data_IF_134355751772
#
_entry.id   IF_134355751772
#
_cell.length_a   1.000
_cell.length_b   1.000
_cell.length_c   1.000
_cell.angle_alpha   90.00
_cell.angle_beta   90.00
_cell.angle_gamma   90.00
#
_symmetry.space_group_name_H-M   'P 1'
#
loop_
_entity.id
_entity.type
_entity.pdbx_description
1 polymer ?
#
# COMPACT_ATOMS: atom_id res chain seq x y z
N UNK A 1 8.98 -1.03 -14.06
CA UNK A 1 8.98 0.38 -14.72
C UNK A 1 9.84 0.88 -16.25
N UNK A 2 11.24 0.45 -16.54
CA UNK A 2 11.79 1.07 -17.85
C UNK A 2 11.10 0.06 -19.10
N UNK A 3 10.80 -1.06 -18.54
CA UNK A 3 10.21 -2.49 -19.51
C UNK A 3 8.91 -2.00 -19.57
N UNK A 4 7.81 -1.62 -18.70
CA UNK A 4 6.58 -1.31 -19.38
C UNK A 4 6.50 0.13 -20.56
N UNK A 5 7.36 0.76 -20.04
CA UNK A 5 7.92 2.01 -20.96
C UNK A 5 7.95 1.39 -21.85
N UNK A 6 8.80 1.08 -22.49
CA UNK A 6 9.16 0.18 -23.38
C UNK A 6 8.59 -0.86 -24.35
N UNK A 7 7.77 -1.26 -23.79
CA UNK A 7 6.40 -2.24 -24.03
C UNK A 7 5.77 -1.20 -24.80
N UNK A 8 5.03 -0.22 -23.79
CA UNK A 8 4.00 0.88 -24.14
C UNK A 8 4.61 1.43 -25.49
N UNK A 9 6.30 1.71 -25.75
CA UNK A 9 6.84 2.45 -26.81
C UNK A 9 6.31 1.63 -27.94
N UNK A 10 6.74 0.10 -28.00
CA UNK A 10 6.61 -0.42 -29.39
C UNK A 10 5.17 -0.82 -29.70
N UNK A 11 4.29 -0.48 -28.59
CA UNK A 11 2.77 -0.87 -29.02
C UNK A 11 2.29 0.79 -29.85
N UNK A 12 2.84 2.02 -29.25
CA UNK A 12 2.96 2.74 -30.17
C UNK A 12 3.07 2.31 -31.75
N UNK A 13 4.49 2.26 -31.80
CA UNK A 13 5.00 2.49 -33.11
C UNK A 13 4.41 1.51 -33.65
N UNK A 14 4.27 0.26 -33.23
CA UNK A 14 3.10 -0.27 -34.37
C UNK A 14 2.10 -0.10 -34.90
N UNK A 15 0.89 0.59 -33.78
CA UNK A 15 -0.19 1.69 -34.14
C UNK A 15 0.28 2.72 -34.83
N UNK A 16 1.03 3.38 -34.71
CA UNK A 16 1.89 4.52 -35.80
C UNK A 16 1.46 3.86 -37.64
N UNK A 17 2.61 2.30 -37.09
CA UNK A 17 2.55 1.95 -38.92
C UNK A 17 1.49 1.60 -39.38
N UNK A 18 0.22 1.27 -38.35
CA UNK A 18 -0.67 0.67 -38.55
C UNK A 18 -1.68 2.01 -39.20
N UNK A 19 -1.17 3.15 -38.57
CA UNK A 19 -2.11 4.44 -38.96
C UNK A 19 -1.50 5.00 -40.32
N UNK A 20 -0.38 4.81 -40.62
CA UNK A 20 0.09 5.13 -41.81
C UNK A 20 -0.18 4.14 -43.23
N UNK A 21 -0.49 2.62 -43.05
CA UNK A 21 -1.05 1.97 -43.72
C UNK A 21 -2.44 2.15 -44.43
N UNK A 22 -3.09 2.34 -43.39
CA UNK A 22 -4.40 2.74 -43.55
C UNK A 22 -4.68 4.40 -44.28
N UNK A 23 -3.83 5.21 -43.68
CA UNK A 23 -3.56 6.64 -44.63
C UNK A 23 -3.86 6.38 -45.86
N UNK A 24 -2.87 5.80 -46.25
CA UNK A 24 -2.41 5.22 -47.86
C UNK A 24 -3.70 4.24 -48.54
N UNK A 25 -4.47 3.76 -47.85
CA UNK A 25 -5.58 3.38 -48.54
C UNK A 25 -6.81 3.77 -48.54
N UNK A 26 -7.58 3.55 -49.56
CA UNK A 26 -9.07 4.21 -50.20
C UNK A 26 -9.64 5.41 -49.21
N UNK A 27 -9.65 6.45 -49.88
CA UNK A 27 -9.82 7.47 -49.15
C UNK A 27 -11.95 7.56 -48.05
N UNK A 28 -12.27 6.68 -48.22
CA UNK A 28 -13.75 7.14 -47.43
C UNK A 28 -13.97 5.73 -46.10
N UNK A 29 -13.43 5.05 -46.44
CA UNK A 29 -13.24 3.98 -45.13
C UNK A 29 -11.90 4.33 -43.85
N UNK A 30 -10.86 5.24 -45.14
CA UNK A 30 -9.66 5.38 -44.11
C UNK A 30 -9.94 6.48 -42.50
N UNK A 31 -10.83 7.25 -43.26
CA UNK A 31 -10.94 8.09 -41.77
C UNK A 31 -11.05 7.84 -40.56
N UNK A 32 -11.90 6.83 -40.74
CA UNK A 32 -12.71 6.43 -39.48
C UNK A 32 -12.19 5.33 -38.46
N UNK A 33 -11.59 5.07 -39.25
CA UNK A 33 -9.80 3.45 -38.94
C UNK A 33 -9.03 4.54 -38.42
N UNK A 34 -8.63 5.66 -39.29
CA UNK A 34 -7.59 6.24 -38.44
C UNK A 34 -7.86 7.18 -37.21
N UNK A 35 -9.00 7.76 -37.40
CA UNK A 35 -9.71 8.26 -36.00
C UNK A 35 -9.70 7.04 -35.08
N UNK A 36 -10.24 6.00 -34.88
CA UNK A 36 -9.85 4.63 -34.13
C UNK A 36 -8.30 4.77 -33.27
N UNK A 37 -7.49 4.35 -34.51
CA UNK A 37 -6.19 4.35 -33.98
C UNK A 37 -5.28 5.44 -33.45
N UNK A 38 -5.62 6.59 -33.76
CA UNK A 38 -5.03 8.02 -33.30
C UNK A 38 -6.06 8.20 -31.74
N UNK A 39 -7.21 7.76 -31.42
CA UNK A 39 -7.37 7.72 -30.28
C UNK A 39 -7.15 6.51 -29.45
N UNK A 40 -6.75 5.46 -29.59
CA UNK A 40 -5.66 4.11 -29.03
C UNK A 40 -4.64 4.71 -28.85
N UNK A 41 -3.43 5.40 -29.72
CA UNK A 41 -2.62 5.81 -29.46
C UNK A 41 -2.25 6.83 -28.48
N UNK A 42 -3.68 8.11 -28.32
CA UNK A 42 -3.43 9.22 -27.35
C UNK A 42 -3.97 8.34 -25.78
N UNK A 43 -4.53 7.17 -26.02
CA UNK A 43 -4.86 6.22 -25.10
C UNK A 43 -3.38 5.86 -24.02
N UNK A 44 -2.81 5.13 -25.36
CA UNK A 44 -1.56 4.65 -24.99
C UNK A 44 -0.41 5.88 -23.96
N UNK A 45 -0.26 7.07 -24.47
CA UNK A 45 0.02 7.93 -24.46
C UNK A 45 0.04 8.63 -22.78
N UNK A 46 -1.63 8.44 -22.80
CA UNK A 46 -2.17 8.88 -21.15
C UNK A 46 -1.69 8.02 -20.62
N UNK A 47 -1.24 6.65 -20.71
CA UNK A 47 -0.86 5.11 -19.80
C UNK A 47 0.69 5.37 -19.54
N UNK A 48 1.16 6.40 -20.74
CA UNK A 48 2.95 5.94 -20.28
C UNK A 48 3.31 7.63 -19.42
N UNK A 49 2.48 8.65 -19.78
CA UNK A 49 2.20 9.79 -18.87
C UNK A 49 2.07 9.63 -17.21
N UNK A 50 1.31 8.43 -17.45
CA UNK A 50 0.91 8.18 -15.67
C UNK A 50 1.68 7.55 -15.05
N UNK A 51 2.70 6.74 -15.97
CA UNK A 51 3.63 5.78 -15.45
C UNK A 51 5.02 6.97 -14.91
N UNK A 52 5.40 7.60 -15.55
CA UNK A 52 6.22 8.61 -15.54
C UNK A 52 5.70 9.40 -14.33
N UNK A 53 4.34 9.63 -13.95
CA UNK A 53 4.11 10.63 -13.17
C UNK A 53 4.30 9.48 -11.92
N UNK A 54 3.76 8.29 -11.93
CA UNK A 54 3.79 7.79 -10.55
C UNK A 54 5.26 7.51 -10.46
N UNK A 55 6.42 7.38 -10.98
CA UNK A 55 8.02 6.86 -10.67
C UNK A 55 8.43 8.38 -9.95
N UNK A 56 8.14 9.74 -10.76
CA UNK A 56 8.27 10.96 -10.10
C UNK A 56 8.28 11.06 -8.57
N UNK A 57 6.92 10.27 -8.26
CA UNK A 57 6.02 10.45 -7.11
C UNK A 57 6.83 9.76 -5.77
N UNK A 58 6.93 8.26 -6.54
CA UNK A 58 8.16 7.41 -5.98
C UNK A 58 9.75 8.37 -5.52
N UNK A 59 9.94 8.76 -6.76
CA UNK A 59 11.24 9.10 -6.32
C UNK A 59 10.99 10.31 -5.58
N UNK A 60 10.25 11.08 -5.18
CA UNK A 60 9.83 11.92 -4.29
C UNK A 60 9.53 11.82 -3.10
N UNK A 61 9.07 10.21 -2.65
CA UNK A 61 8.51 10.52 -1.70
C UNK A 61 10.20 9.33 -1.12
N UNK A 62 10.48 8.32 -1.84
CA UNK A 62 12.10 8.08 -1.40
C UNK A 62 13.18 9.24 -1.10
N UNK A 63 13.29 10.23 -1.89
CA UNK A 63 13.81 11.60 -1.17
C UNK A 63 13.60 12.66 0.13
N UNK A 64 12.17 12.47 0.01
CA UNK A 64 11.61 12.69 1.19
C UNK A 64 11.77 11.43 2.70
N UNK A 65 12.06 10.89 2.33
CA UNK A 65 12.53 9.70 3.41
C UNK A 65 13.45 9.40 3.70
N UNK A 66 14.90 9.75 2.39
CA UNK A 66 16.21 9.72 2.74
C UNK A 66 16.08 11.10 3.80
N UNK A 67 15.73 12.29 2.98
CA UNK A 67 15.80 13.78 3.67
C UNK A 67 15.17 13.74 5.03
N UNK A 68 14.40 13.09 5.50
CA UNK A 68 13.76 12.82 6.66
C UNK A 68 14.61 11.85 7.67
N UNK A 69 15.36 10.92 6.87
CA UNK A 69 16.50 10.09 8.01
C UNK A 69 17.85 10.62 7.50
N UNK A 70 18.11 11.53 7.23
CA UNK A 70 19.45 12.68 7.22
C UNK A 70 19.32 13.61 8.30
N UNK A 71 17.79 13.96 8.47
CA UNK A 71 17.51 14.84 9.56
C UNK A 71 17.64 14.46 10.82
N UNK A 72 16.93 13.56 11.02
CA UNK A 72 17.18 12.09 12.12
C UNK A 72 18.47 12.10 12.65
N UNK A 73 19.04 11.67 11.68
CA UNK A 73 20.95 11.65 11.47
C UNK A 73 21.79 12.96 12.20
N UNK A 74 21.30 13.77 11.97
CA UNK A 74 21.82 15.08 11.90
C UNK A 74 21.47 15.57 13.01
N UNK A 75 20.05 15.59 13.86
CA UNK A 75 19.69 15.32 15.30
C UNK A 75 20.29 14.61 15.92
N UNK A 76 21.26 13.75 16.07
CA UNK A 76 21.90 12.82 16.47
C UNK A 76 23.51 13.10 17.00
N UNK A 77 23.73 14.91 17.01
CA UNK A 77 25.09 15.33 17.36
C UNK A 77 25.28 15.13 18.90
N UNK A 78 24.20 14.72 19.57
CA UNK A 78 23.96 14.34 21.16
C UNK A 78 24.57 13.19 21.39
N UNK A 79 25.59 12.59 22.35
CA UNK A 79 26.14 11.56 23.00
C UNK A 79 24.76 10.29 23.41
N UNK A 80 23.56 10.47 22.71
CA UNK A 80 23.00 10.16 22.65
C UNK A 80 22.79 8.45 22.32
N UNK A 81 23.03 6.95 23.29
CA UNK A 81 23.00 5.47 22.62
C UNK A 81 21.67 5.08 21.64
N UNK A 82 22.28 4.76 20.60
CA UNK A 82 21.31 4.30 19.86
C UNK A 82 19.73 2.44 20.16
N UNK A 83 19.14 2.80 19.48
CA UNK A 83 18.66 1.70 19.92
C UNK A 83 19.44 0.21 19.78
N UNK A 84 19.77 0.11 19.29
CA UNK A 84 20.94 -0.77 18.65
C UNK A 84 21.60 -0.84 19.46
N UNK A 85 22.16 0.31 20.08
CA UNK A 85 23.33 -0.54 21.24
C UNK A 85 22.80 -0.12 22.87
N UNK A 86 21.47 -0.34 23.06
CA UNK A 86 20.66 -0.46 24.02
C UNK A 86 20.63 -2.15 24.12
N UNK A 87 20.58 -3.28 23.62
CA UNK A 87 20.86 -4.60 23.41
C UNK A 87 19.68 -5.14 23.91
N UNK A 88 18.45 -3.91 23.21
CA UNK A 88 16.69 -4.61 23.65
C UNK A 88 16.52 -5.84 22.73
N UNK A 89 16.46 -6.91 23.07
CA UNK A 89 15.79 -8.54 22.62
C UNK A 89 14.24 -9.07 22.32
N UNK A 90 13.62 -7.46 22.88
CA UNK A 90 12.22 -8.03 23.24
C UNK A 90 11.35 -6.90 22.75
N UNK A 91 10.29 -6.10 22.00
CA UNK A 91 9.70 -5.58 22.53
C UNK A 91 7.87 -5.70 22.53
N UNK A 92 7.88 -5.12 24.04
CA UNK A 92 5.90 -5.15 24.37
C UNK A 92 5.49 -3.50 23.88
N UNK A 93 4.44 -3.93 23.26
CA UNK A 93 3.55 -2.36 22.87
C UNK A 93 2.54 -2.39 23.48
N UNK A 94 2.12 -1.83 24.59
CA UNK A 94 0.45 -1.85 24.83
C UNK A 94 -0.25 -0.59 24.33
N UNK A 95 -1.25 -0.47 24.42
CA UNK A 95 -2.04 0.43 23.20
C UNK A 95 -1.86 0.26 21.91
N UNK A 96 -0.91 -0.60 21.34
CA UNK A 96 -0.99 -0.52 20.11
C UNK A 96 -1.34 0.10 18.84
N UNK A 97 -3.07 0.43 19.16
CA UNK A 97 -3.97 0.87 18.06
C UNK A 97 -3.71 2.61 18.30
N UNK A 98 -2.25 3.13 19.08
CA UNK A 98 -1.96 4.37 18.50
C UNK A 98 -0.83 4.18 17.62
N UNK A 99 -0.50 3.12 16.99
CA UNK A 99 0.53 3.35 15.97
C UNK A 99 -0.37 2.41 14.40
N UNK A 100 -0.99 2.55 14.34
CA UNK A 100 -2.23 2.76 13.78
C UNK A 100 -1.89 3.20 11.86
N UNK A 101 -1.73 4.07 12.23
CA UNK A 101 -1.09 5.24 11.42
C UNK A 101 0.86 5.18 10.84
N UNK A 102 0.66 3.44 10.39
CA UNK A 102 2.04 3.62 9.60
C UNK A 102 1.49 3.74 8.44
N UNK A 103 1.99 4.82 7.60
CA UNK A 103 2.02 4.89 5.90
C UNK A 103 2.83 3.83 4.91
N UNK A 104 2.00 3.98 3.67
CA UNK A 104 2.70 3.54 2.57
C UNK A 104 1.77 4.15 1.91
N UNK A 105 2.33 3.79 0.48
CA UNK A 105 2.23 3.65 -1.29
C UNK A 105 1.10 2.65 -1.92
N UNK A 106 0.65 3.43 -2.38
CA UNK A 106 -0.71 2.44 -3.06
C UNK A 106 -1.27 3.37 -4.35
N UNK A 107 -1.54 2.28 -5.44
CA UNK A 107 -2.11 2.86 -6.56
C UNK A 107 -3.53 3.25 -6.29
N UNK A 108 -4.05 3.08 -5.03
CA UNK A 108 -5.69 2.91 -4.67
C UNK A 108 -5.90 4.19 -4.26
N UNK A 109 -5.94 4.98 -5.56
CA UNK A 109 -6.35 6.61 -5.53
C UNK A 109 -7.94 7.03 -5.17
N UNK A 110 -8.16 7.93 -4.56
CA UNK A 110 -9.53 8.23 -4.21
C UNK A 110 -10.67 7.08 -3.34
N UNK A 111 -10.56 6.14 -2.72
CA UNK A 111 -10.98 4.98 -2.14
C UNK A 111 -10.96 5.42 -0.68
N UNK A 112 -12.31 5.73 -0.09
CA UNK A 112 -12.58 5.80 1.18
C UNK A 112 -12.51 4.39 2.12
N UNK A 113 -11.93 4.85 3.00
CA UNK A 113 -11.52 3.90 4.23
C UNK A 113 -9.67 3.68 3.96
N UNK A 114 -9.16 4.56 3.16
CA UNK A 114 -7.77 3.85 2.72
C UNK A 114 -6.93 5.45 2.74
N UNK A 115 -6.05 5.22 4.33
CA UNK A 115 -5.30 6.50 4.62
C UNK A 115 -4.03 6.23 4.91
N UNK A 116 -3.31 6.68 3.84
CA UNK A 116 -2.10 6.43 3.44
C UNK A 116 -0.78 7.35 4.73
N UNK A 117 -1.31 8.19 5.03
CA UNK A 117 -0.65 9.35 5.93
C UNK A 117 -0.06 8.39 7.31
N UNK A 118 1.11 9.39 7.30
CA UNK A 118 2.18 8.60 8.51
C UNK A 118 2.26 9.10 9.59
N UNK A 119 2.76 8.54 10.66
CA UNK A 119 2.54 9.43 11.60
C UNK A 119 4.24 8.72 11.91
N UNK A 120 4.89 9.98 12.47
CA UNK A 120 6.37 9.27 13.03
C UNK A 120 6.53 8.57 14.39
N UNK A 121 5.44 8.32 15.05
CA UNK A 121 5.51 7.45 15.95
C UNK A 121 5.54 6.07 15.68
N UNK A 122 4.52 5.96 14.29
CA UNK A 122 4.35 4.95 13.91
C UNK A 122 5.11 3.91 12.81
N UNK A 123 6.68 4.99 12.45
CA UNK A 123 7.13 4.75 11.64
C UNK A 123 8.24 4.43 12.72
N UNK A 124 8.50 5.25 13.53
CA UNK A 124 9.66 4.61 14.52
C UNK A 124 9.22 3.30 15.08
N UNK A 125 8.34 3.07 15.99
CA UNK A 125 7.85 1.53 15.69
C UNK A 125 8.39 0.58 15.06
N UNK A 126 7.77 0.47 13.34
CA UNK A 126 8.06 -0.22 12.65
C UNK A 126 9.52 -0.39 12.70
N UNK A 127 10.14 0.74 12.34
CA UNK A 127 12.52 -0.18 12.13
C UNK A 127 12.60 -0.58 13.48
N UNK A 128 12.09 0.05 14.92
CA UNK A 128 12.24 -0.94 16.00
C UNK A 128 12.07 -2.13 15.94
N UNK A 129 10.66 -2.98 15.66
CA UNK A 129 10.13 -3.92 15.47
C UNK A 129 10.87 -4.59 13.94
N UNK A 130 11.28 -3.62 13.29
CA UNK A 130 11.64 -4.81 12.33
C UNK A 130 13.19 -5.31 12.69
N UNK A 131 13.83 -4.18 13.67
CA UNK A 131 15.33 -4.50 13.95
C UNK A 131 15.14 -5.75 15.19
N UNK A 132 13.99 -5.70 15.81
CA UNK A 132 14.02 -7.25 16.85
C UNK A 132 13.79 -8.25 16.02
N UNK A 133 12.53 -8.11 14.97
CA UNK A 133 11.97 -9.25 14.28
C UNK A 133 13.66 -9.89 13.49
N UNK A 134 14.30 -8.93 12.82
CA UNK A 134 15.73 -9.67 12.05
C UNK A 134 16.32 -10.47 13.34
N UNK A 135 16.63 -9.66 14.09
CA UNK A 135 18.29 -10.69 15.17
C UNK A 135 17.48 -11.44 15.88
N UNK A 136 15.93 -11.66 15.85
CA UNK A 136 15.08 -13.12 17.03
C UNK A 136 14.69 -13.82 15.99
N UNK A 137 15.13 -13.73 14.66
CA UNK A 137 14.30 -15.57 14.29
C UNK A 137 12.69 -14.64 13.83
N UNK A 138 12.17 -13.77 13.48
CA UNK A 138 10.90 -13.27 13.52
C UNK A 138 10.22 -13.37 14.98
N UNK A 139 11.12 -13.07 15.91
CA UNK A 139 10.01 -13.21 16.94
C UNK A 139 10.61 -11.92 17.94
N UNK A 140 9.70 -12.12 19.39
CA UNK A 140 10.13 -10.70 20.38
C UNK A 140 9.21 -9.38 19.92
N UNK A 141 8.65 -9.45 19.63
CA UNK A 141 7.37 -8.56 19.41
C UNK A 141 6.25 -8.66 20.05
N UNK A 142 5.72 -8.34 20.73
CA UNK A 142 4.47 -8.47 20.87
C UNK A 142 3.47 -6.94 20.82
N UNK A 143 2.40 -6.56 20.53
CA UNK A 143 1.73 -5.89 20.41
C UNK A 143 0.26 -6.41 21.43
N UNK A 144 -0.17 -5.26 22.41
CA UNK A 144 -1.42 -5.20 23.24
C UNK A 144 -2.39 -4.30 22.68
N UNK A 145 -3.23 -4.59 22.64
CA UNK A 145 -4.70 -3.69 22.34
C UNK A 145 -5.90 -4.02 22.49
N UNK A 146 -7.06 -3.38 22.91
CA UNK A 146 -8.34 -3.97 22.48
C UNK A 146 -9.18 -3.48 21.87
N UNK A 147 -8.51 -2.93 20.95
CA UNK A 147 -9.11 -2.51 19.47
C UNK A 147 -7.89 -2.56 18.19
N UNK A 148 -7.60 -4.04 17.84
CA UNK A 148 -6.74 -4.41 16.40
C UNK A 148 -7.09 -3.60 15.52
N UNK A 149 -8.27 -3.57 14.89
CA UNK A 149 -9.27 -3.10 13.77
C UNK A 149 -10.45 -2.75 14.45
N UNK A 150 -10.73 -1.57 13.91
CA UNK A 150 -11.43 -0.27 14.44
C UNK A 150 -12.12 0.49 13.29
N UNK A 151 -11.71 0.77 11.99
CA UNK A 151 -11.83 1.58 10.99
C UNK A 151 -11.40 1.06 9.52
N UNK A 152 -10.64 0.24 9.18
CA UNK A 152 -10.07 -0.15 7.76
C UNK A 152 -9.25 -1.72 8.07
N UNK A 153 -9.54 -2.42 6.59
CA UNK A 153 -8.72 -3.16 6.74
C UNK A 153 -7.15 -3.21 6.70
N UNK A 154 -6.66 -1.36 6.10
CA UNK A 154 -5.35 -1.22 6.43
C UNK A 154 -4.91 -1.57 7.74
N UNK A 155 -5.62 -0.72 8.52
CA UNK A 155 -5.18 -1.64 10.34
C UNK A 155 -4.74 -2.95 10.57
N UNK A 156 -5.25 -3.74 10.03
CA UNK A 156 -5.18 -5.25 9.83
C UNK A 156 -3.86 -5.28 9.44
N UNK A 157 -3.81 -4.86 7.80
CA UNK A 157 -2.55 -5.04 7.67
C UNK A 157 -1.27 -4.39 8.19
N UNK A 158 -1.30 -3.02 8.79
CA UNK A 158 -0.14 -2.85 9.36
C UNK A 158 0.17 -3.29 10.95
N UNK A 159 -0.98 -4.18 11.36
CA UNK A 159 -0.53 -4.99 12.26
C UNK A 159 0.55 -6.28 12.42
N UNK A 160 0.12 -6.12 10.77
CA UNK A 160 0.95 -8.06 9.85
C UNK A 160 2.27 -7.40 10.01
N UNK A 161 2.53 -5.97 9.56
CA UNK A 161 3.52 -5.43 9.33
C UNK A 161 4.23 -5.48 10.16
N UNK A 162 4.34 -5.09 11.38
CA UNK A 162 4.90 -5.09 12.82
C UNK A 162 5.10 -6.27 13.35
N UNK A 163 4.66 -7.02 13.23
CA UNK A 163 4.46 -8.61 13.87
C UNK A 163 5.34 -9.69 12.96
N UNK A 164 5.32 -9.41 11.34
CA UNK A 164 5.89 -10.31 10.30
C UNK A 164 7.14 -10.16 9.92
N UNK A 165 8.29 -10.52 9.65
CA UNK A 165 9.52 -10.40 8.51
C UNK A 165 8.87 -10.10 7.60
N UNK A 166 10.03 -9.11 6.30
CA UNK A 166 9.60 -9.27 5.32
C UNK A 166 9.83 -10.21 4.23
N UNK A 167 10.37 -11.26 4.93
CA UNK A 167 10.32 -12.10 3.53
C UNK A 167 9.25 -13.25 4.15
N UNK A 168 8.29 -12.97 4.99
CA UNK A 168 6.99 -13.45 5.21
C UNK A 168 6.05 -12.91 4.66
N UNK A 169 6.29 -11.51 4.86
CA UNK A 169 5.46 -10.83 3.94
C UNK A 169 5.14 -11.18 2.48
N UNK A 170 6.08 -11.16 1.80
CA UNK A 170 6.39 -11.54 0.47
C UNK A 170 6.11 -13.17 0.04
N UNK A 171 6.12 -13.73 0.91
CA UNK A 171 5.97 -15.73 1.06
C UNK A 171 4.27 -15.18 0.89
N UNK A 172 3.92 -14.63 1.97
CA UNK A 172 2.07 -14.63 1.40
C UNK A 172 1.29 -13.67 0.37
N UNK A 173 2.77 -13.00 -0.53
CA UNK A 173 2.27 -11.44 -1.15
C UNK A 173 1.06 -10.50 -0.85
N UNK A 174 1.87 -10.02 0.66
CA UNK A 174 1.37 -8.95 1.35
C UNK A 174 2.08 -7.84 1.71
N UNK A 175 3.20 -7.88 0.87
CA UNK A 175 4.16 -6.97 1.30
C UNK A 175 4.17 -5.59 0.52
N UNK A 176 3.30 -5.36 -0.03
CA UNK A 176 2.89 -3.97 -0.76
C UNK A 176 1.21 -4.18 0.16
N UNK A 177 0.79 -2.92 0.03
CA UNK A 177 -0.81 -2.89 0.57
C UNK A 177 -1.69 -2.93 -0.55
N UNK A 178 -1.93 -2.50 -1.78
CA UNK A 178 -2.41 -3.29 -3.10
C UNK A 178 -2.50 -4.56 -2.78
N UNK A 179 -1.19 -5.05 -3.28
CA UNK A 179 -1.39 -6.89 -3.11
C UNK A 179 -1.69 -7.68 -1.85
N UNK A 180 -2.20 -6.94 -0.91
CA UNK A 180 -2.34 -7.16 0.38
C UNK A 180 -4.08 -6.78 0.03
N UNK A 181 -4.91 -5.77 -0.49
CA UNK A 181 -5.96 -5.03 -0.89
C UNK A 181 -6.50 -6.21 -2.03
N UNK A 182 -5.31 -6.41 -2.93
CA UNK A 182 -6.07 -7.57 -4.11
C UNK A 182 -6.53 -9.45 -3.83
N UNK A 183 -5.95 -9.08 -2.86
CA UNK A 183 -5.91 -10.60 -2.15
C UNK A 183 -6.89 -11.13 -1.59
N UNK A 184 -7.51 -9.79 -0.64
CA UNK A 184 -8.23 -9.82 0.88
C UNK A 184 -9.23 -8.47 0.42
N UNK A 185 -9.06 -7.78 -0.30
CA UNK A 185 -10.11 -6.76 -0.28
C UNK A 185 -11.13 -6.42 -1.55
N UNK A 186 -12.14 -6.25 -1.47
CA UNK A 186 -13.20 -6.15 -2.45
C UNK A 186 -13.58 -4.46 -2.31
N UNK A 187 -12.95 -3.95 -3.30
CA UNK A 187 -14.02 -2.37 -3.77
C UNK A 187 -15.14 -2.50 -4.42
N UNK A 188 -16.02 -1.68 -3.33
CA UNK A 188 -17.53 -1.24 -3.98
C UNK A 188 -17.82 0.09 -4.67
N UNK A 189 -18.43 0.10 -5.38
CA UNK A 189 -18.37 1.69 -6.22
C UNK A 189 -19.97 1.66 -5.17
N UNK A 190 -20.24 2.91 -4.73
CA UNK A 190 -21.28 3.31 -4.24
C UNK A 190 -21.73 4.51 -4.78
N UNK A 191 -23.16 4.81 -4.96
CA UNK A 191 -23.82 6.27 -4.81
C UNK A 191 -24.06 7.25 -3.82
N UNK A 192 -23.02 7.89 -3.61
CA UNK A 192 -23.50 8.98 -2.40
C UNK A 192 -23.72 10.39 -2.70
N UNK A 193 -25.07 11.00 -1.67
CA UNK A 193 -25.40 12.33 -2.02
C UNK A 193 -23.68 13.19 -1.33
N UNK A 194 -23.29 13.91 -2.24
CA UNK A 194 -22.67 14.96 -2.30
C UNK A 194 -23.34 16.60 -1.27
N UNK A 195 -22.55 16.57 -0.45
CA UNK A 195 -22.74 18.24 0.54
C UNK A 195 -23.80 19.08 -0.90
N UNK A 196 -23.00 19.16 -2.11
CA UNK A 196 -23.40 20.06 -3.14
C UNK A 196 -24.56 19.42 -3.54
N UNK A 197 -25.32 18.74 -3.24
CA UNK A 197 -27.14 17.87 -3.75
C UNK A 197 -26.32 17.23 -4.90
N UNK A 198 -25.07 16.71 -5.26
CA UNK A 198 -25.12 15.95 -6.51
C UNK A 198 -24.81 14.66 -6.50
N UNK A 199 -25.70 13.60 -7.06
CA UNK A 199 -24.84 12.47 -6.50
C UNK A 199 -23.33 12.44 -7.43
N UNK A 200 -22.45 11.44 -6.17
CA UNK A 200 -21.24 10.87 -6.32
C UNK A 200 -20.98 9.65 -6.57
N UNK A 201 -20.00 9.40 -7.42
CA UNK A 201 -19.70 8.20 -7.42
C UNK A 201 -18.68 7.82 -6.50
N UNK A 202 -18.58 7.03 -5.14
CA UNK A 202 -17.63 6.88 -4.63
C UNK A 202 -16.77 5.52 -4.37
N UNK A 203 -15.59 4.63 -4.40
CA UNK A 203 -15.19 3.86 -4.14
C UNK A 203 -14.76 3.86 -2.63
N UNK A 204 -15.35 2.80 -2.26
CA UNK A 204 -15.37 2.25 -0.70
C UNK A 204 -14.12 0.92 -0.79
N UNK A 205 -13.86 0.75 -0.31
CA UNK A 205 -12.84 -0.53 0.70
C UNK A 205 -13.94 -1.14 1.24
N UNK A 206 -15.10 -2.06 0.94
CA UNK A 206 -16.56 -2.46 1.75
C UNK A 206 -16.36 -3.98 2.58
N UNK A 207 -15.69 -4.76 1.86
CA UNK A 207 -15.34 -6.08 2.61
C UNK A 207 -14.51 -6.82 2.64
N UNK A 208 -14.20 -7.89 3.48
CA UNK A 208 -13.25 -8.71 2.93
C UNK A 208 -13.69 -9.79 1.98
N UNK A 209 -12.70 -10.17 1.40
CA UNK A 209 -12.40 -11.46 0.36
C UNK A 209 -11.87 -12.70 1.05
N UNK A 210 -11.88 -13.78 0.73
CA UNK A 210 -10.58 -15.04 0.93
C UNK A 210 -10.52 -14.66 2.43
N UNK A 211 -11.53 -14.78 3.45
CA UNK A 211 -11.63 -14.51 4.49
C UNK A 211 -10.97 -15.89 5.44
N UNK A 212 -10.86 -17.37 5.33
CA UNK A 212 -10.08 -18.30 5.57
C UNK A 212 -8.55 -18.62 5.51
N UNK A 213 -8.02 -17.91 4.36
CA UNK A 213 -6.72 -17.66 4.49
C UNK A 213 -6.43 -16.27 5.11
N UNK A 214 -6.54 -15.24 5.07
CA UNK A 214 -6.61 -14.22 5.91
C UNK A 214 -6.93 -14.33 7.38
N UNK A 215 -7.29 -14.89 7.53
CA UNK A 215 -8.44 -15.91 9.60
C UNK A 215 -6.43 -16.79 9.50
N UNK A 216 -6.27 -17.14 8.24
CA UNK A 216 -5.06 -18.40 8.57
C UNK A 216 -3.78 -17.90 9.21
N UNK A 217 -3.68 -16.79 8.02
CA UNK A 217 -2.53 -15.60 8.66
C UNK A 217 -2.41 -14.96 9.74
N UNK A 218 -3.26 -14.59 10.72
CA UNK A 218 -4.19 -13.72 11.42
C UNK A 218 -4.11 -14.53 12.59
N UNK A 219 -4.28 -15.93 12.74
CA UNK A 219 -4.47 -16.55 13.96
C UNK A 219 -2.73 -17.00 13.73
N UNK A 220 -1.56 -16.95 13.02
CA UNK A 220 -0.24 -17.22 13.81
C UNK A 220 0.38 -16.03 14.26
N UNK A 221 -0.11 -14.89 14.48
CA UNK A 221 0.31 -13.57 15.27
C UNK A 221 -0.51 -12.90 15.91
N UNK A 222 -1.81 -13.50 15.61
CA UNK A 222 -2.66 -12.47 16.83
C UNK A 222 -3.53 -13.79 17.92
N UNK A 223 -3.37 -13.53 19.27
CA UNK A 223 -3.91 -14.15 19.84
C UNK A 223 -5.49 -13.53 20.36
N UNK A 224 -6.31 -13.77 21.24
CA UNK A 224 -8.09 -13.08 20.91
C UNK A 224 -8.29 -13.57 22.51
N UNK A 225 -8.39 -12.88 23.47
CA UNK A 225 -8.78 -13.08 24.58
C UNK A 225 -10.48 -12.42 24.72
N UNK A 226 -11.51 -12.93 24.78
CA UNK A 226 -12.59 -12.43 25.25
C UNK A 226 -13.13 -12.47 26.24
N UNK A 227 -14.04 -11.67 26.92
CA UNK A 227 -14.43 -11.35 28.47
C UNK A 227 -15.06 -12.39 28.79
N UNK A 228 -15.59 -13.44 28.09
CA UNK A 228 -15.72 -14.35 28.08
C UNK A 228 -15.06 -15.98 28.46
N UNK A 229 -13.79 -15.35 27.96
CA UNK A 229 -12.45 -16.46 28.26
C UNK A 229 -11.75 -16.27 30.25
N UNK A 230 -12.18 -14.78 30.34
CA UNK A 230 -11.48 -14.63 31.87
C UNK A 230 -12.89 -14.68 32.63
N UNK A 231 -13.20 -16.35 33.27
CA UNK A 231 -13.65 -16.48 34.11
C UNK A 231 -13.21 -15.89 35.44
N UNK A 232 -12.09 -15.82 35.54
CA UNK A 232 -11.33 -14.82 36.94
C UNK A 232 -11.96 -13.55 37.45
N UNK A 233 -12.06 -12.83 36.28
CA UNK A 233 -12.75 -11.39 36.47
C UNK A 233 -14.28 -11.13 37.19
N UNK A 234 -14.80 -11.73 36.81
CA UNK A 234 -16.08 -12.27 38.06
C UNK A 234 -15.87 -12.16 39.08
#
# INVERSE_FOLDING_TARGET
>A
PIRVNQYIDGLIEEKVEQLKEVEASNPDNAKRLAYGIKKEIEGLEKKKVGSEKSIKEEEKVKSNARAQAQRLLDRRTDETMTFEQLGIDALLVDEAHAYKKLGFTTDLQNIKGIDPAASQRAQSLRLKSTYILENNSGKNVVLATGTPISNTMAEMWTFMRYLLPQNVLQEYNIDTFDAFASNFGSIEESAEFGTNGKFKVAQRFASYSNMPELLAIWQQIAHVVLTEDVSSLR
#
